data_IF_032354951591
#
_entry.id   IF_032354951591
#
_cell.length_a   1.000
_cell.length_b   1.000
_cell.length_c   1.000
_cell.angle_alpha   90.00
_cell.angle_beta   90.00
_cell.angle_gamma   90.00
#
_symmetry.space_group_name_H-M   'P 1'
#
loop_
_entity.id
_entity.type
_entity.pdbx_description
1 polymer ?
#
# COMPACT_ATOMS: atom_id res chain seq x y z
N UNK A 1 -12.80 -28.65 0.59
CA UNK A 1 -13.20 -27.11 1.34
C UNK A 1 -11.64 -26.11 1.21
N UNK A 2 -12.39 -25.28 0.48
CA UNK A 2 -11.14 -24.25 0.07
C UNK A 2 -10.62 -24.04 1.45
N UNK A 3 -9.06 -23.29 1.08
CA UNK A 3 -8.21 -23.37 1.93
C UNK A 3 -8.54 -21.92 2.64
N UNK A 4 -8.57 -21.81 4.26
CA UNK A 4 -8.74 -20.85 4.79
C UNK A 4 -7.68 -19.82 4.73
N UNK A 5 -8.10 -18.57 4.43
CA UNK A 5 -6.91 -17.25 4.10
C UNK A 5 -7.08 -16.32 5.34
N UNK A 6 -6.08 -16.36 6.44
CA UNK A 6 -5.65 -15.28 7.24
C UNK A 6 -5.11 -13.93 6.23
N UNK A 7 -6.04 -13.03 6.26
CA UNK A 7 -5.38 -11.59 5.61
C UNK A 7 -5.71 -10.80 6.94
N UNK A 8 -4.14 -9.75 7.28
CA UNK A 8 -4.47 -8.97 8.51
C UNK A 8 -4.43 -7.21 7.58
N UNK A 9 -5.03 -6.60 8.50
CA UNK A 9 -5.13 -5.45 8.05
C UNK A 9 -6.17 -5.72 6.96
N UNK A 10 -7.18 -5.87 7.31
CA UNK A 10 -8.22 -6.32 6.85
C UNK A 10 -9.32 -5.02 6.98
N UNK A 11 -9.15 -4.30 8.19
CA UNK A 11 -10.14 -3.09 8.00
C UNK A 11 -9.42 -1.49 7.27
N UNK A 12 -7.65 -2.21 6.59
CA UNK A 12 -7.64 -1.44 5.78
C UNK A 12 -7.51 -1.04 4.27
N UNK A 13 -7.01 -0.34 3.67
CA UNK A 13 -7.47 -0.05 2.52
C UNK A 13 -7.28 -1.15 1.44
N UNK A 14 -6.35 -1.69 1.15
CA UNK A 14 -5.86 -2.52 0.50
C UNK A 14 -6.80 -3.98 1.07
N UNK A 15 -6.39 -4.27 2.46
CA UNK A 15 -6.72 -5.25 3.14
C UNK A 15 -8.68 -5.90 3.20
N UNK A 16 -9.05 -4.50 3.09
CA UNK A 16 -10.62 -4.45 2.67
C UNK A 16 -11.03 -5.09 1.20
N UNK A 17 -10.21 -4.28 0.37
CA UNK A 17 -10.54 -4.72 -1.32
C UNK A 17 -10.18 -6.46 -1.54
N UNK A 18 -9.00 -6.81 -0.34
CA UNK A 18 -8.27 -7.99 -0.55
C UNK A 18 -9.95 -8.91 -0.07
N UNK A 19 -10.13 -8.71 1.43
CA UNK A 19 -11.06 -9.50 1.95
C UNK A 19 -12.70 -9.54 0.60
N UNK A 20 -12.70 -8.59 0.28
CA UNK A 20 -14.20 -8.57 -0.54
C UNK A 20 -13.75 -9.63 -2.09
N UNK A 21 -12.86 -9.29 -2.72
CA UNK A 21 -12.08 -10.34 -3.82
C UNK A 21 -11.96 -11.57 -3.51
N UNK A 22 -11.42 -11.85 -2.06
CA UNK A 22 -11.67 -13.63 -1.47
C UNK A 22 -12.60 -14.39 -1.16
N UNK A 23 -13.77 -13.31 -0.75
CA UNK A 23 -15.03 -14.00 -0.28
C UNK A 23 -15.45 -13.96 -1.76
N UNK A 24 -15.51 -13.51 -2.75
CA UNK A 24 -15.96 -13.15 -4.01
C UNK A 24 -15.82 -14.30 -5.19
N UNK A 25 -14.73 -14.74 -4.05
CA UNK A 25 -14.09 -16.04 -4.98
C UNK A 25 -14.87 -17.77 -4.53
N UNK A 26 -15.60 -17.23 -3.07
CA UNK A 26 -16.07 -18.55 -2.10
C UNK A 26 -14.73 -18.76 -1.08
N UNK A 27 -13.90 -18.52 -1.18
CA UNK A 27 -12.58 -18.65 -0.21
C UNK A 27 -13.32 -18.39 1.26
N UNK A 28 -12.92 -18.96 2.15
CA UNK A 28 -12.91 -18.92 3.43
C UNK A 28 -12.21 -17.91 4.05
N UNK A 29 -12.29 -16.54 4.58
CA UNK A 29 -11.54 -15.63 4.78
C UNK A 29 -11.79 -15.21 6.35
N UNK A 30 -10.68 -15.70 7.25
CA UNK A 30 -10.58 -15.18 8.38
C UNK A 30 -9.60 -13.68 8.57
N UNK A 31 -10.64 -12.51 8.91
CA UNK A 31 -9.74 -11.35 8.75
C UNK A 31 -9.47 -10.79 10.19
N UNK A 32 -8.50 -10.29 10.20
CA UNK A 32 -7.59 -9.94 11.26
C UNK A 32 -7.20 -8.05 11.21
N UNK A 33 -8.41 -7.64 11.98
CA UNK A 33 -8.13 -5.74 12.35
C UNK A 33 -8.58 -5.17 13.47
N UNK A 34 -7.98 -4.45 13.57
CA UNK A 34 -7.40 -3.45 14.67
C UNK A 34 -8.93 -3.33 15.66
N UNK A 35 -9.26 -3.26 16.91
CA UNK A 35 -10.35 -2.46 17.25
C UNK A 35 -10.77 -0.98 16.55
N UNK A 36 -9.69 0.08 16.22
CA UNK A 36 -10.50 0.93 16.04
C UNK A 36 -10.54 1.33 14.09
N UNK A 37 -10.57 -0.47 13.78
CA UNK A 37 -10.39 -0.14 12.05
C UNK A 37 -11.56 -1.70 12.05
N UNK A 38 -12.29 -1.78 12.45
CA UNK A 38 -13.27 -3.05 12.27
C UNK A 38 -14.65 -2.47 11.25
N UNK A 39 -14.65 -2.62 9.88
CA UNK A 39 -15.73 -2.58 8.90
C UNK A 39 -17.24 -3.47 9.38
N UNK A 40 -17.88 -3.28 10.00
CA UNK A 40 -19.12 -4.25 9.90
C UNK A 40 -19.31 -4.99 9.12
N UNK A 41 -19.18 -4.86 7.60
CA UNK A 41 -19.47 -5.55 6.34
C UNK A 41 -18.67 -7.02 6.66
N UNK A 42 -17.82 -6.67 7.11
CA UNK A 42 -16.87 -7.97 7.24
C UNK A 42 -17.47 -8.98 7.60
N UNK A 43 -18.30 -9.16 8.73
CA UNK A 43 -18.77 -10.63 8.92
C UNK A 43 -19.81 -10.54 8.40
N UNK A 44 -20.52 -9.61 7.89
CA UNK A 44 -22.02 -9.72 7.21
C UNK A 44 -21.96 -10.22 5.74
N UNK A 45 -20.64 -10.20 5.20
CA UNK A 45 -20.78 -10.83 4.12
C UNK A 45 -19.54 -12.53 4.14
N UNK A 46 -19.80 -12.83 5.76
CA UNK A 46 -18.97 -13.95 5.99
C UNK A 46 -17.92 -14.47 6.02
N UNK A 47 -16.97 -13.29 6.45
CA UNK A 47 -15.68 -13.57 6.97
C UNK A 47 -15.92 -13.46 8.57
N UNK A 48 -14.62 -14.35 8.67
CA UNK A 48 -14.63 -14.50 10.68
C UNK A 48 -13.56 -14.01 10.67
N UNK A 49 -14.43 -12.71 11.49
CA UNK A 49 -13.38 -11.53 11.83
C UNK A 49 -12.92 -11.50 13.67
N UNK A 50 -11.30 -11.62 13.30
CA UNK A 50 -10.95 -11.51 14.34
C UNK A 50 -9.98 -10.46 15.14
N UNK A 51 -10.63 -9.87 16.05
CA UNK A 51 -10.55 -8.49 16.23
C UNK A 51 -9.19 -8.13 17.24
N UNK A 52 -8.25 -7.32 16.90
CA UNK A 52 -6.86 -7.62 17.52
C UNK A 52 -5.48 -6.75 16.40
N UNK A 53 -4.45 -6.37 17.72
CA UNK A 53 -3.50 -5.75 16.91
C UNK A 53 -2.38 -7.18 16.76
N UNK A 54 -1.83 -6.98 15.29
CA UNK A 54 -0.62 -7.98 14.68
C UNK A 54 0.45 -7.82 15.38
N UNK A 55 0.35 -6.79 16.47
CA UNK A 55 1.82 -6.85 17.26
C UNK A 55 1.82 -7.41 18.44
N UNK A 56 0.43 -8.27 18.42
CA UNK A 56 0.31 -8.83 19.79
C UNK A 56 0.45 -10.45 19.82
N UNK A 57 1.55 -11.12 20.25
CA UNK A 57 1.91 -12.38 20.04
C UNK A 57 0.69 -13.67 19.95
N UNK A 58 -0.66 -13.32 20.94
CA UNK A 58 -1.29 -13.98 21.41
C UNK A 58 -2.33 -13.72 19.94
N UNK A 59 -2.32 -13.08 19.87
CA UNK A 59 -3.18 -12.37 18.60
C UNK A 59 -2.51 -12.88 16.98
N UNK A 60 -1.49 -12.91 17.03
CA UNK A 60 -1.03 -13.75 15.82
C UNK A 60 -1.01 -15.23 16.39
N UNK A 61 -1.13 -16.07 16.93
CA UNK A 61 -1.32 -17.33 17.28
C UNK A 61 -2.62 -17.44 16.90
N UNK A 62 -3.92 -17.03 17.57
CA UNK A 62 -5.08 -17.05 17.48
C UNK A 62 -5.82 -16.90 15.97
N UNK A 63 -4.89 -15.87 15.59
CA UNK A 63 -5.59 -16.00 13.79
C UNK A 63 -5.15 -16.94 12.84
N UNK A 64 -3.67 -17.43 13.02
CA UNK A 64 -2.83 -18.17 12.35
C UNK A 64 -3.78 -19.76 12.71
N UNK A 65 -4.06 -19.90 13.26
CA UNK A 65 -4.93 -21.19 13.85
C UNK A 65 -6.20 -21.91 12.27
N UNK A 66 -5.48 -23.26 12.05
CA UNK A 66 -6.29 -23.57 11.29
C UNK A 66 -6.53 -22.86 9.66
N UNK A 67 -5.56 -21.94 9.10
CA UNK A 67 -5.44 -20.85 8.24
C UNK A 67 -4.59 -22.34 7.38
N UNK A 68 -4.58 -22.11 5.92
CA UNK A 68 -3.57 -22.82 4.83
C UNK A 68 -2.20 -21.40 4.58
N UNK A 69 -3.02 -20.31 4.12
CA UNK A 69 -2.84 -19.04 3.82
C UNK A 69 -2.47 -18.08 4.87
N UNK A 70 -1.66 -17.33 4.39
CA UNK A 70 -1.52 -15.98 4.97
C UNK A 70 -1.30 -14.47 4.03
N UNK A 71 -2.18 -14.03 4.02
CA UNK A 71 -2.06 -12.41 3.27
C UNK A 71 -1.82 -11.76 4.25
N UNK A 72 -0.28 -10.81 4.09
CA UNK A 72 0.09 -9.91 5.65
C UNK A 72 -0.39 -8.36 4.91
N UNK A 73 -1.04 -7.91 4.87
CA UNK A 73 -1.19 -5.97 4.51
C UNK A 73 -1.08 -5.52 5.70
N UNK A 74 -1.42 -5.87 6.87
CA UNK A 74 -1.03 -4.89 7.91
C UNK A 74 0.42 -4.22 7.90
N UNK A 75 0.22 -2.67 8.20
CA UNK A 75 1.33 -2.25 7.80
C UNK A 75 0.89 -0.36 8.55
N UNK A 76 2.00 -0.25 9.07
CA UNK A 76 2.45 1.19 9.46
C UNK A 76 2.70 2.02 8.05
N UNK A 77 1.89 3.22 7.74
CA UNK A 77 2.42 3.56 6.41
C UNK A 77 2.76 5.09 5.78
N UNK A 78 3.96 5.84 5.65
CA UNK A 78 4.66 6.75 5.65
C UNK A 78 3.74 8.11 6.11
N UNK A 79 2.12 8.54 5.85
CA UNK A 79 1.86 9.12 6.16
C UNK A 79 1.41 9.18 7.89
N UNK A 80 1.36 7.73 8.50
CA UNK A 80 1.07 8.09 10.30
C UNK A 80 2.73 8.74 10.76
N UNK A 81 2.58 9.76 11.59
CA UNK A 81 3.11 10.36 12.54
C UNK A 81 3.77 9.85 13.33
N UNK A 82 4.77 9.20 13.56
CA UNK A 82 5.49 8.00 14.72
C UNK A 82 6.74 8.08 14.68
N UNK A 83 7.45 7.72 15.80
CA UNK A 83 9.12 7.50 15.98
C UNK A 83 9.41 6.71 14.66
N UNK A 84 10.23 6.92 13.97
CA UNK A 84 10.98 5.97 13.25
C UNK A 84 10.88 4.39 13.69
N UNK A 85 11.14 4.18 15.14
CA UNK A 85 11.39 2.59 15.36
C UNK A 85 10.23 2.14 15.67
N UNK A 86 9.23 2.94 15.44
CA UNK A 86 7.40 2.22 15.38
C UNK A 86 7.59 1.77 13.69
N UNK A 87 8.14 2.23 12.79
CA UNK A 87 7.95 1.65 11.32
C UNK A 87 8.36 -0.03 11.59
N UNK A 88 9.50 0.18 12.10
CA UNK A 88 10.46 -1.54 12.57
C UNK A 88 9.63 -2.35 13.28
N UNK A 89 9.32 -1.72 14.45
CA UNK A 89 8.51 -2.75 15.53
C UNK A 89 7.34 -3.28 14.54
N UNK A 90 6.55 -2.89 13.85
CA UNK A 90 5.08 -2.80 13.29
C UNK A 90 5.42 -3.25 11.88
N UNK A 91 6.28 -2.65 11.04
CA UNK A 91 6.27 -3.56 9.81
C UNK A 91 7.42 -4.76 9.79
N UNK A 92 8.60 -4.86 10.60
CA UNK A 92 9.30 -5.73 10.39
C UNK A 92 9.16 -6.92 11.46
N UNK A 93 9.54 -6.36 12.64
CA UNK A 93 9.35 -7.51 14.05
C UNK A 93 8.01 -7.95 14.23
N UNK A 94 7.03 -7.43 13.96
CA UNK A 94 5.72 -8.18 13.81
C UNK A 94 5.10 -8.79 12.83
N UNK A 95 6.16 -8.60 11.82
CA UNK A 95 5.61 -9.66 10.42
C UNK A 95 6.49 -10.70 10.49
N UNK A 96 7.37 -10.97 11.10
CA UNK A 96 8.54 -11.69 11.18
C UNK A 96 7.89 -12.55 12.38
N UNK A 97 7.37 -12.15 13.73
CA UNK A 97 7.10 -12.71 14.71
C UNK A 97 5.44 -13.49 14.18
N UNK A 98 5.06 -12.70 13.35
CA UNK A 98 3.60 -13.19 12.34
C UNK A 98 4.05 -14.71 12.10
N UNK A 99 4.80 -14.33 10.61
CA UNK A 99 5.32 -15.62 10.28
C UNK A 99 5.83 -16.61 11.00
N UNK A 100 6.71 -16.78 12.05
CA UNK A 100 7.02 -17.71 12.58
C UNK A 100 6.01 -18.18 13.32
N UNK A 101 4.61 -17.61 13.77
CA UNK A 101 3.22 -18.17 14.31
C UNK A 101 2.45 -18.65 13.47
N UNK A 102 2.54 -18.58 12.15
CA UNK A 102 1.87 -19.16 11.40
C UNK A 102 2.50 -20.67 10.67
N UNK A 103 3.95 -20.66 10.71
CA UNK A 103 4.61 -21.55 10.41
C UNK A 103 4.41 -22.88 11.54
N UNK A 104 4.56 -22.52 12.65
CA UNK A 104 4.00 -23.15 13.54
C UNK A 104 2.64 -23.73 14.00
N UNK A 105 1.74 -22.64 13.26
CA UNK A 105 -0.11 -23.71 12.82
C UNK A 105 0.18 -24.05 11.99
N UNK A 106 1.14 -24.80 11.16
CA UNK A 106 1.41 -25.39 9.39
C UNK A 106 0.61 -24.46 8.54
N UNK A 107 0.55 -23.31 8.69
CA UNK A 107 0.31 -22.16 7.60
C UNK A 107 1.75 -22.88 6.41
N UNK A 108 1.08 -22.61 5.06
CA UNK A 108 1.86 -23.27 3.63
C UNK A 108 2.33 -22.25 3.25
N UNK A 109 1.81 -21.01 3.16
CA UNK A 109 2.46 -20.30 2.15
C UNK A 109 1.91 -18.91 3.21
N UNK A 110 2.42 -17.58 2.94
CA UNK A 110 2.86 -16.62 3.58
C UNK A 110 3.03 -15.62 2.51
N UNK A 111 1.83 -14.73 2.10
CA UNK A 111 1.94 -13.54 1.14
C UNK A 111 2.53 -12.42 1.59
N UNK A 112 3.75 -12.07 1.75
CA UNK A 112 4.12 -10.21 2.51
C UNK A 112 3.59 -9.15 1.38
N UNK A 113 2.98 -7.98 1.84
CA UNK A 113 2.60 -6.80 0.72
C UNK A 113 3.64 -5.69 1.48
N UNK A 114 4.45 -6.22 0.44
CA UNK A 114 5.86 -4.98 0.69
C UNK A 114 5.63 -3.66 -0.18
N UNK A 115 6.15 -2.52 -0.77
CA UNK A 115 6.36 -1.95 -1.36
C UNK A 115 7.30 -1.49 -2.55
N UNK A 116 7.65 -0.75 -3.31
CA UNK A 116 8.49 -0.40 -3.84
C UNK A 116 9.01 1.02 -3.37
N UNK A 117 8.35 1.12 -2.38
CA UNK A 117 9.68 2.12 -1.31
C UNK A 117 10.98 1.44 -0.77
N UNK A 118 11.02 -0.07 -0.69
CA UNK A 118 12.44 -0.63 -0.63
C UNK A 118 13.15 -0.42 -1.48
N UNK A 119 13.02 0.00 -2.47
CA UNK A 119 13.92 0.80 -3.59
C UNK A 119 14.16 1.96 -3.72
N UNK A 120 15.51 3.24 -4.21
CA UNK A 120 15.49 4.40 -4.43
C UNK A 120 14.96 4.88 -5.32
N UNK A 121 13.74 5.94 -5.76
CA UNK A 121 13.44 6.48 -6.84
C UNK A 121 14.32 6.05 -7.91
N UNK A 122 13.46 6.11 -9.27
CA UNK A 122 14.78 5.95 -10.47
C UNK A 122 14.05 7.13 -11.45
N UNK A 123 15.23 7.27 -12.39
CA UNK A 123 14.94 7.56 -13.24
C UNK A 123 15.57 7.04 -14.57
N UNK A 124 14.28 6.94 -15.73
CA UNK A 124 15.17 6.55 -16.66
C UNK A 124 14.74 4.41 -17.14
N UNK A 125 15.20 3.68 -16.10
CA UNK A 125 15.20 2.50 -16.26
C UNK A 125 14.64 2.06 -14.92
N UNK A 126 13.00 1.08 -15.48
CA UNK A 126 11.92 0.68 -15.04
C UNK A 126 12.63 -0.36 -13.48
N UNK A 127 12.49 -0.43 -12.00
CA UNK A 127 12.62 -0.95 -11.08
C UNK A 127 12.38 -2.52 -11.53
N UNK A 128 13.39 -3.34 -11.37
CA UNK A 128 12.68 -4.80 -11.52
C UNK A 128 13.39 -5.94 -9.94
N UNK A 129 13.10 -6.62 -9.89
CA UNK A 129 13.42 -7.74 -8.49
C UNK A 129 14.54 -7.82 -8.36
N UNK A 130 15.70 -7.95 -9.27
CA UNK A 130 17.28 -7.58 -9.16
C UNK A 130 17.71 -6.01 -8.47
N UNK A 131 16.98 -5.44 -8.88
CA UNK A 131 16.98 -3.88 -8.21
C UNK A 131 17.57 -3.54 -7.00
N UNK A 132 18.64 -3.36 -6.71
CA UNK A 132 18.83 -2.84 -4.96
C UNK A 132 18.07 -2.58 -4.31
N UNK A 133 18.02 -3.10 -2.83
CA UNK A 133 17.03 -1.97 -2.01
C UNK A 133 17.91 -1.24 -1.54
N UNK A 134 17.50 -0.16 -1.63
CA UNK A 134 18.02 1.31 -0.84
C UNK A 134 16.94 2.21 -0.65
N UNK A 135 16.26 2.03 0.55
CA UNK A 135 15.28 2.23 0.77
C UNK A 135 15.84 4.22 1.46
N UNK A 136 14.55 5.32 0.81
CA UNK A 136 15.06 6.31 1.16
C UNK A 136 14.38 7.04 3.04
N UNK A 137 13.30 6.11 2.93
CA UNK A 137 12.74 6.48 4.42
C UNK A 137 12.57 5.53 5.38
N UNK A 138 12.09 5.72 6.54
CA UNK A 138 11.77 4.67 7.65
C UNK A 138 10.64 3.52 7.19
N UNK A 139 9.85 3.93 6.66
CA UNK A 139 9.01 2.89 6.14
C UNK A 139 9.52 2.58 4.78
N UNK A 140 10.11 2.66 3.82
CA UNK A 140 10.77 1.63 3.01
C UNK A 140 11.83 0.67 3.71
N UNK A 141 12.69 1.34 4.88
CA UNK A 141 13.80 0.48 5.27
C UNK A 141 13.19 -0.26 6.22
N UNK A 142 11.46 0.01 7.23
CA UNK A 142 11.41 -1.05 7.98
C UNK A 142 10.63 -2.22 7.00
N UNK A 143 10.08 -2.17 5.40
CA UNK A 143 9.56 -3.45 4.67
C UNK A 143 10.50 -3.70 3.69
N UNK A 144 12.35 -3.16 3.53
CA UNK A 144 13.33 -3.95 3.35
C UNK A 144 13.67 -5.33 4.66
N UNK A 145 13.65 -4.43 5.65
CA UNK A 145 14.03 -5.28 6.63
C UNK A 145 13.38 -6.67 7.13
N UNK A 146 11.73 -6.34 6.86
CA UNK A 146 10.86 -7.43 7.03
C UNK A 146 11.03 -8.53 5.94
N UNK A 147 10.86 -7.64 5.01
CA UNK A 147 11.83 -8.86 3.61
C UNK A 147 12.68 -9.75 3.89
N UNK A 148 13.66 -9.33 4.32
CA UNK A 148 15.36 -9.62 4.69
C UNK A 148 14.21 -11.21 6.18
N UNK A 149 14.01 -10.39 7.41
CA UNK A 149 13.21 -11.06 7.97
C UNK A 149 12.88 -12.65 8.07
N UNK A 150 11.65 -12.59 6.95
CA UNK A 150 10.64 -13.44 6.34
C UNK A 150 11.26 -14.44 5.78
N UNK A 151 12.56 -13.57 4.14
CA UNK A 151 13.46 -14.82 3.85
C UNK A 151 14.78 -15.85 5.03
N UNK A 152 14.61 -15.32 5.65
CA UNK A 152 15.30 -15.95 7.29
C UNK A 152 14.16 -17.05 7.35
N UNK A 153 12.94 -16.97 8.19
CA UNK A 153 11.99 -17.50 8.84
C UNK A 153 11.55 -18.85 7.76
N UNK A 154 11.56 -17.90 6.70
CA UNK A 154 10.81 -19.16 5.49
C UNK A 154 11.88 -20.25 5.17
N UNK A 155 13.38 -19.64 5.18
CA UNK A 155 14.65 -20.56 5.12
C UNK A 155 14.72 -21.73 6.30
N UNK A 156 14.45 -21.23 7.61
CA UNK A 156 14.49 -21.71 8.34
C UNK A 156 13.15 -23.13 8.76
N UNK A 157 11.74 -22.57 8.35
CA UNK A 157 10.37 -23.33 8.26
C UNK A 157 9.78 -24.14 7.66
N UNK A 158 10.81 -23.61 6.00
CA UNK A 158 9.80 -24.47 4.78
C UNK A 158 8.59 -23.66 4.59
N UNK A 159 8.06 -22.54 5.19
CA UNK A 159 6.92 -21.62 4.75
C UNK A 159 7.17 -21.05 3.39
N UNK A 160 6.07 -21.21 2.59
CA UNK A 160 6.88 -20.89 1.19
C UNK A 160 6.23 -18.83 1.34
N UNK A 161 7.47 -18.41 0.95
CA UNK A 161 7.28 -16.96 0.89
C UNK A 161 6.77 -16.35 -0.68
N UNK A 162 5.75 -15.27 -0.44
CA UNK A 162 5.81 -14.72 -1.79
C UNK A 162 5.96 -13.13 -1.11
N UNK A 163 6.59 -12.21 -2.06
CA UNK A 163 6.37 -10.68 -1.77
C UNK A 163 6.44 -10.27 -2.99
N UNK A 164 4.84 -9.40 -2.63
CA UNK A 164 4.44 -8.51 -3.57
C UNK A 164 4.60 -7.15 -3.02
N UNK A 165 5.99 -6.49 -4.04
CA UNK A 165 5.80 -4.97 -4.04
C UNK A 165 5.14 -4.08 -5.00
N UNK A 166 3.69 -3.78 -4.49
CA UNK A 166 3.51 -2.57 -5.38
C UNK A 166 4.15 -1.46 -5.90
N UNK A 167 3.58 -0.70 -6.89
CA UNK A 167 3.80 0.83 -6.86
C UNK A 167 2.83 1.56 -6.10
N UNK A 168 2.40 2.57 -6.33
CA UNK A 168 1.46 3.43 -5.85
C UNK A 168 0.00 3.09 -6.36
N UNK A 169 -0.37 2.46 -4.74
CA UNK A 169 -1.57 1.63 -5.07
C UNK A 169 -2.60 3.04 -5.33
N UNK A 170 -4.08 3.62 -5.82
CA UNK A 170 -5.09 4.19 -5.85
C UNK A 170 -6.16 3.23 -6.12
N UNK A 171 -7.12 4.27 -5.22
CA UNK A 171 -8.68 3.95 -5.56
C UNK A 171 -9.47 3.45 -4.24
N UNK A 172 -10.64 3.24 -4.45
CA UNK A 172 -11.85 3.50 -3.17
C UNK A 172 -11.34 3.22 -1.74
N UNK A 173 -11.69 4.19 -0.55
CA UNK A 173 -11.13 3.97 0.68
C UNK A 173 -9.77 4.59 0.44
N UNK A 174 -8.41 4.74 -0.34
CA UNK A 174 -7.44 5.16 0.21
C UNK A 174 -7.77 7.00 0.37
N UNK A 175 -7.11 6.98 2.00
CA UNK A 175 -7.38 7.81 2.68
C UNK A 175 -6.19 8.94 2.07
N UNK A 176 -4.92 8.52 1.64
CA UNK A 176 -3.83 8.99 1.11
C UNK A 176 -3.91 10.15 0.42
N UNK A 177 -4.43 9.45 -0.72
CA UNK A 177 -4.60 10.27 -2.40
C UNK A 177 -6.26 10.82 -2.13
N UNK A 178 -7.08 10.29 -1.20
CA UNK A 178 -8.49 11.38 -1.03
C UNK A 178 -7.93 12.35 -0.83
N UNK A 179 -7.21 12.49 0.08
CA UNK A 179 -6.26 13.88 0.49
C UNK A 179 -6.32 15.04 -0.87
N UNK A 180 -5.38 14.54 -1.68
CA UNK A 180 -5.34 14.99 -3.28
C UNK A 180 -6.79 15.63 -3.98
N UNK A 181 -7.16 14.17 -3.90
CA UNK A 181 -8.90 14.30 -4.52
C UNK A 181 -9.96 15.95 -3.79
N UNK A 182 -10.09 15.44 -2.73
CA UNK A 182 -9.97 17.24 -1.58
C UNK A 182 -9.54 18.30 -1.99
N UNK A 183 -8.23 18.21 -2.29
CA UNK A 183 -7.65 19.46 -2.44
C UNK A 183 -8.03 19.90 -3.70
N UNK A 184 -8.10 19.29 -5.06
CA UNK A 184 -8.79 19.64 -5.65
C UNK A 184 -9.91 19.86 -6.08
N UNK A 185 -10.79 19.56 -5.70
CA UNK A 185 -12.47 19.60 -5.37
C UNK A 185 -12.48 20.79 -4.71
N UNK A 186 -12.14 21.23 -3.31
CA UNK A 186 -11.98 22.77 -2.71
C UNK A 186 -11.24 23.73 -3.45
N UNK A 187 -10.76 23.41 -4.01
CA UNK A 187 -9.42 24.32 -5.27
C UNK A 187 -8.32 25.12 -4.62
N UNK A 188 -8.28 24.09 -3.61
CA UNK A 188 -7.26 24.18 -2.22
C UNK A 188 -5.58 23.34 -3.10
N UNK A 189 -5.56 23.32 -4.20
CA UNK A 189 -4.84 21.99 -4.77
C UNK A 189 -3.66 22.82 -5.73
N UNK A 190 -2.05 23.38 -5.31
CA UNK A 190 -0.97 23.82 -6.10
C UNK A 190 -0.40 22.40 -6.60
N UNK A 191 0.07 22.99 -8.25
CA UNK A 191 0.83 22.26 -8.48
C UNK A 191 2.47 22.80 -8.15
N UNK A 192 2.87 21.83 -7.76
CA UNK A 192 5.04 22.20 -7.19
C UNK A 192 5.67 21.75 -8.03
N UNK A 193 6.68 22.72 -8.98
CA UNK A 193 7.77 21.82 -9.48
C UNK A 193 6.63 21.49 -11.17
N UNK A 194 7.57 21.09 -11.94
CA UNK A 194 7.51 20.46 -12.89
C UNK A 194 6.19 19.29 -13.31
N UNK A 195 5.95 18.60 -11.94
CA UNK A 195 4.99 17.42 -12.06
C UNK A 195 5.30 16.38 -13.16
N UNK A 196 6.63 16.34 -13.15
CA UNK A 196 6.95 15.44 -14.77
C UNK A 196 7.60 14.51 -14.16
N UNK A 197 7.77 13.96 -12.68
CA UNK A 197 7.68 12.59 -12.07
C UNK A 197 7.01 11.39 -12.31
N UNK A 198 7.11 10.21 -13.02
CA UNK A 198 6.76 9.15 -13.89
C UNK A 198 6.58 7.99 -12.76
N UNK A 199 5.05 7.50 -12.66
CA UNK A 199 4.93 6.91 -11.45
C UNK A 199 3.51 5.60 -12.15
N UNK A 200 4.10 4.46 -11.78
CA UNK A 200 2.80 3.32 -11.85
C UNK A 200 1.85 3.78 -10.81
N UNK A 201 1.10 4.23 -11.20
CA UNK A 201 -0.32 3.93 -10.59
C UNK A 201 -0.84 2.87 -10.38
N UNK A 202 -0.93 2.10 -9.84
CA UNK A 202 -2.00 1.03 -9.83
C UNK A 202 -3.07 0.79 -8.96
N UNK A 203 -4.26 0.46 -9.39
CA UNK A 203 -5.31 0.78 -9.13
C UNK A 203 -5.93 -0.79 -8.19
N UNK A 204 -6.39 -0.73 -7.35
CA UNK A 204 -6.34 -1.63 -6.23
C UNK A 204 -6.78 -2.47 -6.36
N UNK A 205 -8.30 -3.32 -7.42
CA UNK A 205 -8.42 -4.06 -8.14
C UNK A 205 -7.22 -5.23 -8.61
N UNK A 206 -6.74 -4.81 -9.01
CA UNK A 206 -5.77 -4.61 -10.15
C UNK A 206 -4.10 -5.94 -8.69
N UNK A 207 -4.13 -4.95 -8.15
CA UNK A 207 -3.23 -5.37 -6.50
C UNK A 207 -4.15 -6.39 -6.02
N UNK A 208 -5.55 -6.59 -5.56
CA UNK A 208 -5.77 -7.57 -5.16
C UNK A 208 -5.88 -8.88 -6.15
N UNK A 209 -6.12 -9.11 -7.07
CA UNK A 209 -5.63 -9.65 -8.43
C UNK A 209 -4.18 -10.29 -8.36
N UNK A 210 -3.34 -9.47 -7.88
CA UNK A 210 -2.17 -9.68 -8.47
C UNK A 210 -1.80 -11.15 -6.80
N UNK A 211 -2.36 -9.91 -5.26
CA UNK A 211 -2.37 -10.66 -4.13
C UNK A 211 -3.04 -12.38 -4.22
N UNK A 212 -4.29 -12.22 -4.90
CA UNK A 212 -5.12 -13.75 -5.18
C UNK A 212 -4.69 -14.49 -6.02
N UNK A 213 -3.54 -14.38 -7.08
CA UNK A 213 -2.79 -15.31 -7.43
C UNK A 213 -1.07 -15.52 -6.61
N UNK A 214 -0.65 -14.45 -6.07
CA UNK A 214 0.60 -14.72 -4.95
C UNK A 214 -0.34 -15.53 -3.92
N UNK A 215 -1.15 -15.73 -3.42
CA UNK A 215 -1.87 -16.45 -2.69
C UNK A 215 -2.26 -18.33 -2.56
N UNK A 216 -1.97 -18.08 -4.04
CA UNK A 216 -2.14 -20.03 -4.84
C UNK A 216 -0.72 -20.36 -5.72
N UNK A 217 -0.22 -19.08 -6.01
CA UNK A 217 1.07 -19.64 -6.81
C UNK A 217 2.22 -18.67 -6.73
N UNK A 218 3.18 -18.89 -7.39
CA UNK A 218 4.49 -18.01 -7.36
C UNK A 218 5.81 -18.29 -6.10
N UNK A 219 6.60 -17.76 -5.98
CA UNK A 219 7.49 -17.84 -4.83
C UNK A 219 8.94 -16.70 -5.19
N UNK A 220 9.19 -16.11 -3.94
CA UNK A 220 9.88 -15.40 -4.23
C UNK A 220 9.00 -13.49 -4.07
N UNK A 221 9.79 -12.69 -5.26
CA UNK A 221 9.48 -11.32 -5.21
C UNK A 221 8.67 -11.00 -6.57
N UNK A 222 7.73 -10.50 -6.40
CA UNK A 222 6.87 -9.55 -7.23
C UNK A 222 7.07 -8.50 -7.15
N UNK A 223 7.01 -7.42 -8.39
CA UNK A 223 7.05 -5.68 -8.50
C UNK A 223 5.31 -6.09 -9.47
N UNK A 224 4.69 -4.94 -9.09
CA UNK A 224 3.43 -4.96 -9.68
C UNK A 224 3.29 -3.41 -9.44
N UNK A 225 2.95 -2.79 -11.20
CA UNK A 225 2.19 -1.96 -11.28
C UNK A 225 1.34 -1.85 -12.16
N UNK A 226 0.83 -0.78 -12.69
CA UNK A 226 -0.85 -0.59 -13.87
C UNK A 226 -0.12 -0.84 -14.98
N UNK A 227 -1.35 -0.27 -15.75
CA UNK A 227 -1.13 -0.93 -17.10
C UNK A 227 -0.42 0.70 -17.79
N UNK A 228 -0.22 1.46 -17.51
CA UNK A 228 0.17 2.24 -18.19
C UNK A 228 1.47 3.15 -17.18
N UNK A 229 2.61 3.71 -17.80
CA UNK A 229 3.59 4.84 -17.00
C UNK A 229 2.66 6.35 -16.94
N UNK A 230 2.71 6.88 -15.58
CA UNK A 230 1.99 8.13 -16.09
C UNK A 230 2.84 9.06 -15.19
N UNK A 231 2.75 10.65 -15.41
CA UNK A 231 3.40 11.52 -15.05
C UNK A 231 2.52 12.25 -14.00
N UNK A 232 2.97 12.77 -13.08
CA UNK A 232 2.03 13.59 -12.11
C UNK A 232 1.13 14.09 -12.02
N UNK A 233 1.70 14.99 -13.61
CA UNK A 233 0.77 16.41 -14.43
C UNK A 233 -0.61 15.27 -14.78
N UNK A 234 -0.19 14.30 -15.68
CA UNK A 234 -1.43 13.56 -16.02
C UNK A 234 -2.57 13.49 -15.42
N UNK A 235 -1.42 12.15 -13.86
CA UNK A 235 -2.81 12.54 -12.82
C UNK A 235 -3.41 13.33 -11.95
N UNK A 236 -2.69 14.57 -11.80
CA UNK A 236 -3.61 15.81 -11.06
C UNK A 236 -4.60 16.32 -12.33
N UNK A 237 -4.54 16.18 -13.51
CA UNK A 237 -5.59 16.69 -14.48
C UNK A 237 -6.29 16.02 -15.02
N UNK A 238 -6.04 14.30 -14.77
CA UNK A 238 -7.61 13.39 -14.72
C UNK A 238 -8.56 13.85 -13.65
N UNK A 239 -7.49 13.71 -12.38
CA UNK A 239 -8.65 13.69 -11.17
C UNK A 239 -9.29 15.29 -10.82
N UNK A 240 -8.91 16.20 -11.75
CA UNK A 240 -9.81 17.59 -12.02
C UNK A 240 -10.53 17.28 -12.84
N UNK A 241 -10.34 16.46 -14.14
CA UNK A 241 -11.54 16.09 -14.59
C UNK A 241 -12.73 15.48 -14.37
N UNK A 242 -12.56 14.18 -13.42
CA UNK A 242 -12.92 13.60 -12.93
C UNK A 242 -14.11 14.24 -11.80
N UNK A 243 -13.56 15.71 -11.53
CA UNK A 243 -14.42 15.90 -10.23
C UNK A 243 -15.11 17.35 -10.86
N UNK A 244 -14.93 17.64 -12.41
CA UNK A 244 -15.75 18.78 -13.30
C UNK A 244 -14.87 19.77 -12.49
N UNK A 245 -13.27 19.96 -12.70
CA UNK A 245 -12.78 20.95 -11.49
C UNK A 245 -11.90 21.40 -12.82
N UNK A 246 -11.16 22.63 -12.61
CA UNK A 246 -9.93 23.15 -13.14
C UNK A 246 -9.04 23.00 -12.42
N UNK A 247 -7.37 22.61 -12.61
CA UNK A 247 -6.36 22.39 -12.07
C UNK A 247 -5.79 24.34 -12.27
N UNK A 248 -5.37 25.00 -10.99
CA UNK A 248 -4.67 26.29 -11.24
C UNK A 248 -3.60 26.12 -12.32
N UNK A 249 -3.49 27.57 -13.37
CA UNK A 249 -2.54 27.57 -14.18
C UNK A 249 -1.58 27.64 -13.91
N UNK A 250 -0.94 28.55 -12.41
CA UNK A 250 -0.08 28.84 -11.77
C UNK A 250 0.42 27.70 -11.58
N UNK A 251 2.05 27.43 -11.16
CA UNK A 251 2.77 26.30 -10.81
C UNK A 251 3.60 26.92 -9.50
N UNK A 252 3.71 27.13 -8.57
CA UNK A 252 4.98 26.78 -7.40
C UNK A 252 6.29 26.09 -7.80
N UNK A 253 7.02 27.26 -7.51
CA UNK A 253 8.30 26.88 -8.19
C UNK A 253 9.09 25.90 -6.51
N UNK A 254 9.51 24.79 -7.14
CA UNK A 254 9.57 23.63 -5.72
C UNK A 254 10.61 24.45 -4.76
N UNK A 255 11.64 24.57 -5.23
CA UNK A 255 12.51 25.28 -4.40
C UNK A 255 11.99 26.06 -2.83
N UNK A 256 11.14 27.27 -3.59
CA UNK A 256 10.52 28.47 -2.59
C UNK A 256 9.55 27.49 -1.78
N UNK A 257 8.67 26.40 -2.34
CA UNK A 257 7.83 26.05 -1.79
C UNK A 257 8.42 24.60 -0.71
N UNK A 258 9.45 24.26 -1.03
CA UNK A 258 10.47 23.45 0.23
C UNK A 258 10.87 24.28 1.40
N UNK A 259 11.14 25.62 0.78
CA UNK A 259 11.45 26.48 2.04
C UNK A 259 10.72 26.96 3.06
N UNK A 260 9.58 27.18 2.23
CA UNK A 260 8.38 27.95 2.81
C UNK A 260 7.95 26.64 4.09
N UNK A 261 7.29 25.19 3.77
CA UNK A 261 7.03 24.32 4.07
C UNK A 261 8.59 23.66 5.42
N UNK A 262 9.69 23.85 5.23
CA UNK A 262 10.85 23.82 6.19
C UNK A 262 10.25 25.05 7.30
N UNK A 263 10.39 26.12 7.01
CA UNK A 263 9.74 26.89 8.18
C UNK A 263 8.54 27.12 8.28
N UNK A 264 7.58 26.58 8.08
CA UNK A 264 6.27 25.75 8.69
C UNK A 264 6.33 24.92 9.32
N UNK A 265 7.19 24.02 9.36
CA UNK A 265 7.56 22.90 9.70
C UNK A 265 7.77 23.25 11.47
N UNK A 266 8.87 24.16 10.98
CA UNK A 266 10.02 24.02 12.58
C UNK A 266 9.25 25.34 13.17
N UNK A 267 8.39 25.74 12.56
CA UNK A 267 7.27 26.81 13.43
C UNK A 267 6.64 26.27 14.38
N UNK A 268 5.76 24.64 13.57
CA UNK A 268 4.56 23.87 14.06
C UNK A 268 5.13 23.21 15.34
N UNK A 269 6.48 22.59 14.95
CA UNK A 269 7.75 21.85 15.70
C UNK A 269 7.81 22.20 17.35
N UNK A 270 8.21 23.86 17.05
CA UNK A 270 8.55 24.48 18.33
C UNK A 270 7.12 24.78 19.21
N UNK A 271 6.01 24.98 18.62
CA UNK A 271 4.93 25.03 19.67
C UNK A 271 4.10 23.17 19.61
N UNK A 272 4.94 22.10 20.04
CA UNK A 272 4.65 20.82 19.92
C UNK A 272 3.02 20.43 18.97
N UNK A 273 3.20 21.10 17.97
CA UNK A 273 2.07 20.88 16.88
C UNK A 273 2.83 19.85 15.71
N UNK A 274 1.89 19.12 15.17
CA UNK A 274 1.96 18.60 13.81
C UNK A 274 1.63 19.51 12.91
N UNK A 275 3.21 19.72 11.61
CA UNK A 275 3.18 20.77 10.40
C UNK A 275 1.86 20.35 9.57
N UNK A 276 1.42 20.87 9.57
CA UNK A 276 -0.20 20.58 7.87
C UNK A 276 0.95 20.49 6.77
N UNK A 277 1.91 21.05 6.49
CA UNK A 277 2.80 20.63 5.33
C UNK A 277 4.06 20.16 6.07
N UNK A 278 4.54 18.85 5.29
CA UNK A 278 5.82 18.56 5.68
C UNK A 278 6.97 18.66 4.45
N UNK A 279 8.44 18.72 4.78
CA UNK A 279 9.37 18.81 3.47
C UNK A 279 9.19 17.74 2.66
N UNK A 280 9.31 16.01 3.51
CA UNK A 280 9.16 15.26 2.81
C UNK A 280 7.57 14.90 2.27
N UNK A 281 6.65 15.55 1.96
CA UNK A 281 5.97 15.52 1.11
C UNK A 281 5.98 15.59 -0.48
N UNK A 282 7.06 16.50 -0.07
CA UNK A 282 7.29 17.35 -1.77
C UNK A 282 8.51 16.15 -2.46
N UNK A 283 8.90 15.03 -1.49
CA UNK A 283 9.59 13.99 -2.91
C UNK A 283 8.50 13.53 -3.29
N UNK A 284 7.63 13.51 -3.16
CA UNK A 284 6.41 13.18 -4.29
C UNK A 284 6.46 13.57 -5.66
N UNK A 285 6.83 14.56 -5.41
CA UNK A 285 7.04 15.56 -6.84
C UNK A 285 7.61 15.57 -7.35
N UNK A 286 8.38 14.72 -7.16
CA UNK A 286 10.25 14.40 -7.69
C UNK A 286 10.80 13.17 -8.11
N UNK A 287 10.19 12.45 -7.54
CA UNK A 287 10.63 10.90 -7.60
C UNK A 287 9.87 10.19 -8.44
N UNK A 288 10.14 9.62 -9.56
CA UNK A 288 9.79 8.84 -10.65
C UNK A 288 9.81 7.62 -9.79
N UNK A 289 8.50 6.19 -9.99
CA UNK A 289 8.73 4.60 -9.55
C UNK A 289 7.98 4.31 -11.16
N UNK A 290 8.75 3.21 -11.50
CA UNK A 290 8.02 2.71 -12.18
C UNK A 290 8.87 1.76 -12.70
N UNK A 291 8.23 0.48 -12.54
CA UNK A 291 8.15 -1.12 -12.43
C UNK A 291 8.24 -1.97 -13.21
N UNK A 292 9.15 -2.40 -13.73
CA UNK A 292 8.84 -3.63 -14.96
C UNK A 292 7.78 -4.91 -14.28
N UNK A 293 6.85 -5.08 -14.64
CA UNK A 293 6.25 -6.29 -13.68
C UNK A 293 6.17 -7.20 -14.49
N UNK A 294 7.51 -7.88 -15.13
CA UNK A 294 7.60 -9.12 -16.12
C UNK A 294 7.05 -10.01 -15.33
N UNK A 295 8.09 -10.78 -14.27
CA UNK A 295 7.79 -11.69 -13.44
C UNK A 295 6.46 -11.73 -13.01
N UNK A 296 5.76 -10.83 -12.18
CA UNK A 296 4.17 -10.96 -12.11
C UNK A 296 3.79 -11.46 -12.92
N UNK A 297 3.70 -11.11 -14.29
CA UNK A 297 3.14 -11.64 -15.55
C UNK A 297 3.18 -12.48 -15.65
N UNK A 298 4.81 -13.19 -15.93
CA UNK A 298 5.22 -14.60 -16.34
C UNK A 298 4.45 -15.63 -15.13
N UNK A 299 4.84 -15.40 -13.78
CA UNK A 299 4.66 -16.15 -13.10
C UNK A 299 3.27 -16.25 -12.45
N UNK A 300 2.71 -15.34 -12.09
CA UNK A 300 1.48 -15.14 -11.64
C UNK A 300 0.07 -14.63 -12.69
N UNK A 301 0.23 -14.77 -13.63
CA UNK A 301 -0.56 -14.23 -14.82
C UNK A 301 -1.05 -13.22 -14.96
N UNK A 302 -0.04 -11.94 -14.08
CA UNK A 302 -0.75 -10.62 -14.06
C UNK A 302 -0.65 -9.99 -14.87
N UNK A 303 -2.08 -9.17 -14.77
CA UNK A 303 -2.48 -8.36 -16.28
C UNK A 303 -3.32 -7.57 -15.17
N UNK A 304 -2.76 -6.20 -15.32
CA UNK A 304 -3.19 -4.85 -14.79
C UNK A 304 -4.31 -4.57 -16.11
N UNK A 305 -5.66 -4.32 -15.50
CA UNK A 305 -6.38 -3.83 -16.57
C UNK A 305 -7.39 -2.67 -16.61
N UNK A 306 -6.84 -2.37 -14.97
CA UNK A 306 -8.05 -0.55 -15.08
C UNK A 306 -6.72 0.59 -15.48
N UNK A 307 -6.81 1.05 -16.18
CA UNK A 307 -6.47 2.45 -17.01
C UNK A 307 -6.62 3.25 -15.64
N UNK A 308 -5.68 4.44 -15.87
CA UNK A 308 -5.96 5.58 -14.95
C UNK A 308 -7.03 6.07 -15.08
N UNK A 309 -7.43 6.59 -16.23
CA UNK A 309 -8.92 7.80 -16.02
C UNK A 309 -9.96 6.59 -15.84
N UNK A 310 -10.10 5.83 -15.96
CA UNK A 310 -11.01 4.74 -15.28
C UNK A 310 -11.28 4.44 -13.75
N UNK A 311 -10.02 4.15 -13.62
CA UNK A 311 -9.81 3.86 -12.17
C UNK A 311 -10.13 5.45 -11.56
N UNK A 312 -9.60 6.44 -11.86
CA UNK A 312 -9.63 7.74 -10.92
C UNK A 312 -11.30 8.12 -11.11
N UNK A 313 -11.81 7.65 -12.20
CA UNK A 313 -13.75 7.79 -12.21
C UNK A 313 -14.36 7.47 -11.41
N UNK A 314 -13.58 5.75 -11.28
CA UNK A 314 -14.66 4.73 -9.83
C UNK A 314 -13.88 5.35 -8.57
N UNK A 315 -13.04 5.75 -8.60
CA UNK A 315 -12.40 6.73 -7.07
C UNK A 315 -13.13 7.75 -6.66
N UNK A 316 -13.22 8.68 -8.22
CA UNK A 316 -13.97 10.08 -7.63
C UNK A 316 -15.73 9.79 -7.54
N UNK A 317 -16.27 8.80 -7.91
CA UNK A 317 -17.63 8.39 -7.81
C UNK A 317 -17.70 8.07 -6.46
N UNK A 318 -16.82 7.04 -5.79
CA UNK A 318 -16.67 6.74 -4.50
C UNK A 318 -16.84 7.99 -3.47
N UNK A 319 -15.72 8.23 -3.61
CA UNK A 319 -15.49 9.58 -2.62
C UNK A 319 -17.06 10.87 -2.40
N UNK A 320 -17.70 10.62 -3.83
CA UNK A 320 -19.29 11.57 -3.63
C UNK A 320 -19.99 10.64 -2.94
N UNK A 321 -20.22 9.42 -3.04
CA UNK A 321 -21.03 8.65 -2.60
C UNK A 321 -20.76 8.59 -0.69
N UNK A 322 -19.28 8.48 -0.44
CA UNK A 322 -19.10 8.28 0.82
C UNK A 322 -19.12 9.73 1.03
N UNK A 323 -19.85 10.64 1.01
CA UNK A 323 -19.90 11.94 1.49
C UNK A 323 -18.60 12.70 1.83
N UNK A 324 -17.76 12.44 1.06
CA UNK A 324 -16.62 12.71 1.20
C UNK A 324 -16.54 14.64 0.73
N UNK A 325 -17.24 15.35 1.42
CA UNK A 325 -17.29 16.91 1.30
C UNK A 325 -16.23 17.41 2.09
#
# INVERSE_FOLDING_TARGET
MSPRTLVTGAGGFLGSHLVEGLLGDGCAVRALARPTNVPRWLADRGAEVVVGDVTRPEMQAAACQGCQVVVHAASLVTEVAVPDSEYFRVNAEASEALARSAARAGVKRFVFVSSTSVHRPNSGRPLDENTVLEPEDAYGGSKADAERRLAAVAAETGLTLVVVRPSRIYGPRDASLGRVFRAIDQGRFWRVGPCNAEVDFVYVSDVVTALRRAATCGIGVYLVGGPERVTLERFFTEVAAALGRRLPRLRLPLGPAMLAAGVIARAYTAVGREPPVAPKRFAFFRNSRVVAASRARMDLGYAPAVRLRAGIARTAEWYREAGWR
#
